data_IF_699196682592
#
_entry.id   IF_699196682592
#
_cell.length_a   1.000
_cell.length_b   1.000
_cell.length_c   1.000
_cell.angle_alpha   90.00
_cell.angle_beta   90.00
_cell.angle_gamma   90.00
#
_symmetry.space_group_name_H-M   'P 1'
#
loop_
_entity.id
_entity.type
_entity.pdbx_description
1 polymer ?
#
# COMPACT_ATOMS: atom_id res chain seq x y z
N UNK A 1 -25.03 -1.67 28.20
CA UNK A 1 -23.54 -1.20 27.33
C UNK A 1 -23.46 -1.50 25.87
N UNK A 2 -23.32 -0.72 25.12
CA UNK A 2 -23.81 0.08 23.79
C UNK A 2 -22.75 -0.86 23.59
N UNK A 3 -23.28 -1.92 22.67
CA UNK A 3 -22.26 -2.68 21.43
C UNK A 3 -21.56 -1.77 20.40
N UNK A 4 -20.47 -1.43 20.18
CA UNK A 4 -19.74 -0.73 19.69
C UNK A 4 -20.07 -1.44 18.10
N UNK A 5 -20.94 -1.68 17.30
CA UNK A 5 -20.97 -1.83 16.16
C UNK A 5 -20.30 -0.76 15.35
N UNK A 6 -19.91 -1.24 14.26
CA UNK A 6 -19.10 -0.70 13.49
C UNK A 6 -20.43 -0.52 11.80
N UNK A 7 -20.79 0.90 11.20
CA UNK A 7 -21.64 1.27 10.79
C UNK A 7 -20.75 1.05 9.19
N UNK A 8 -19.81 0.25 8.73
CA UNK A 8 -19.38 -0.24 7.69
C UNK A 8 -19.91 -1.69 7.01
N UNK A 9 -19.67 -1.33 5.67
CA UNK A 9 -20.01 -2.85 5.15
C UNK A 9 -19.33 -4.20 5.71
N UNK A 10 -20.03 -5.55 4.95
CA UNK A 10 -19.25 -6.67 5.57
C UNK A 10 -17.90 -6.68 4.96
N UNK A 11 -17.05 -6.36 5.92
CA UNK A 11 -15.76 -6.44 5.61
C UNK A 11 -15.30 -6.59 7.55
N UNK A 12 -14.29 -7.47 7.54
CA UNK A 12 -13.81 -8.17 8.41
C UNK A 12 -13.47 -6.40 9.69
N UNK A 13 -13.72 -5.96 10.81
CA UNK A 13 -13.28 -5.30 11.14
C UNK A 13 -12.29 -5.39 11.98
N UNK A 14 -11.44 -4.78 11.38
CA UNK A 14 -9.92 -4.45 12.48
C UNK A 14 -9.91 -3.56 13.49
N UNK A 15 -10.69 -2.68 13.49
CA UNK A 15 -11.26 -1.55 14.60
C UNK A 15 -11.61 -2.09 15.88
N UNK A 16 -12.47 -3.14 15.87
CA UNK A 16 -12.91 -3.58 17.11
C UNK A 16 -12.41 -5.02 17.40
N UNK A 17 -11.20 -5.59 16.46
CA UNK A 17 -10.84 -6.85 17.24
C UNK A 17 -9.37 -6.28 18.10
N UNK A 18 -9.52 -6.70 18.98
CA UNK A 18 -8.28 -6.43 19.82
C UNK A 18 -6.91 -6.66 19.57
N UNK A 19 -6.68 -8.10 19.07
CA UNK A 19 -5.68 -8.63 18.30
C UNK A 19 -4.99 -7.85 17.34
N UNK A 20 -6.30 -7.39 15.96
CA UNK A 20 -5.69 -6.81 14.86
C UNK A 20 -5.70 -5.40 14.88
N UNK A 21 -6.08 -4.72 15.84
CA UNK A 21 -6.29 -3.24 16.07
C UNK A 21 -4.91 -2.69 16.99
N UNK A 22 -4.00 -3.91 17.63
CA UNK A 22 -2.68 -3.38 18.39
C UNK A 22 -1.69 -3.90 17.67
N UNK A 23 -2.03 -4.39 15.89
CA UNK A 23 -1.07 -4.62 15.33
C UNK A 23 0.07 -3.77 14.60
N UNK A 24 0.51 -2.66 15.01
CA UNK A 24 1.63 -1.51 14.67
C UNK A 24 2.37 -2.37 13.44
N UNK A 25 3.02 -3.01 13.13
CA UNK A 25 2.94 -3.66 11.72
C UNK A 25 2.04 -4.88 11.09
N UNK A 26 1.87 -4.59 9.52
CA UNK A 26 1.17 -5.22 9.48
C UNK A 26 2.13 -6.33 8.60
N UNK A 27 1.20 -7.49 8.38
CA UNK A 27 2.03 -8.55 7.45
C UNK A 27 2.75 -7.96 5.64
N UNK A 28 4.14 -8.10 4.82
CA UNK A 28 3.84 -7.58 3.92
C UNK A 28 4.12 -7.86 2.90
N UNK A 29 4.31 -7.99 1.72
CA UNK A 29 4.68 -9.22 0.94
C UNK A 29 5.74 -7.75 -0.40
N UNK A 30 7.01 -7.98 -0.86
CA UNK A 30 7.40 -7.11 -2.13
C UNK A 30 7.38 -8.44 -3.45
N UNK A 31 6.61 -7.57 -4.58
CA UNK A 31 6.75 -8.64 -5.44
C UNK A 31 7.34 -7.92 -6.64
N UNK A 32 8.59 -8.15 -7.16
CA UNK A 32 9.35 -7.41 -8.27
C UNK A 32 9.86 -8.30 -9.16
N UNK A 33 10.17 -8.19 -10.03
CA UNK A 33 11.31 -8.59 -11.32
C UNK A 33 12.50 -9.21 -10.37
N UNK A 34 13.07 -10.20 -10.72
CA UNK A 34 14.19 -11.10 -10.04
C UNK A 34 15.62 -9.53 -10.40
N UNK A 35 15.50 -9.71 -11.73
CA UNK A 35 16.53 -7.98 -11.58
C UNK A 35 16.26 -6.77 -10.49
N UNK A 36 15.46 -6.86 -10.08
CA UNK A 36 15.45 -5.21 -9.13
C UNK A 36 15.26 -6.59 -7.50
N UNK A 37 15.51 -7.30 -7.63
CA UNK A 37 15.09 -8.21 -6.24
C UNK A 37 16.40 -7.54 -4.91
N UNK A 38 17.54 -7.25 -5.32
CA UNK A 38 18.75 -6.96 -4.90
C UNK A 38 18.34 -5.08 -4.25
N UNK A 39 17.88 -4.46 -5.11
CA UNK A 39 17.57 -3.51 -5.24
C UNK A 39 16.48 -3.32 -3.84
N UNK A 40 15.65 -3.72 -4.26
CA UNK A 40 14.15 -3.77 -3.40
C UNK A 40 14.61 -4.12 -1.96
N UNK A 41 15.35 -5.44 -1.40
CA UNK A 41 15.75 -5.94 -0.46
C UNK A 41 16.83 -4.38 0.63
N UNK A 42 17.48 -4.02 -0.36
CA UNK A 42 18.47 -3.05 0.43
C UNK A 42 17.49 -1.74 0.70
N UNK A 43 16.26 -1.32 -0.36
CA UNK A 43 15.60 -0.14 0.23
C UNK A 43 14.51 -0.82 0.98
N UNK A 44 13.66 -1.22 -0.05
CA UNK A 44 12.19 -1.54 0.58
C UNK A 44 12.13 -2.43 1.79
N UNK A 45 12.83 -3.13 2.39
CA UNK A 45 12.89 -4.43 3.22
C UNK A 45 13.14 -3.38 4.39
N UNK A 46 14.09 -2.16 4.45
CA UNK A 46 14.30 -1.71 6.33
C UNK A 46 13.01 -0.73 5.65
N UNK A 47 12.57 -0.24 5.01
CA UNK A 47 11.42 0.93 5.03
C UNK A 47 10.78 0.74 4.89
N UNK A 48 9.88 -0.61 4.92
CA UNK A 48 8.49 -0.47 5.08
C UNK A 48 8.01 -0.87 6.27
N UNK A 49 8.69 -1.63 7.68
CA UNK A 49 8.58 -1.96 8.68
C UNK A 49 8.66 -0.36 9.50
N UNK A 50 9.49 0.97 9.33
CA UNK A 50 9.37 1.82 9.66
C UNK A 50 8.39 3.01 9.40
N UNK A 51 7.69 2.47 8.01
CA UNK A 51 6.93 3.21 7.44
C UNK A 51 5.44 2.59 7.71
N UNK A 52 5.33 1.73 8.22
CA UNK A 52 4.45 1.30 8.53
C UNK A 52 3.63 1.53 10.07
N UNK A 53 4.92 1.12 10.93
CA UNK A 53 4.80 1.59 12.23
C UNK A 53 4.64 3.07 12.57
N UNK A 54 5.56 4.25 11.63
CA UNK A 54 4.97 5.31 11.74
C UNK A 54 3.53 5.92 11.42
N UNK A 55 2.70 5.41 10.70
CA UNK A 55 1.42 5.13 10.00
C UNK A 55 1.04 4.68 11.24
N UNK A 56 0.87 3.61 11.83
CA UNK A 56 0.14 3.17 12.64
C UNK A 56 0.22 4.32 13.96
N UNK A 57 1.15 4.76 14.61
CA UNK A 57 1.61 5.87 15.27
C UNK A 57 0.76 7.26 15.40
N UNK A 58 0.52 7.72 13.79
CA UNK A 58 0.21 8.43 13.54
C UNK A 58 -1.75 8.95 13.37
N UNK A 59 -2.14 7.60 12.75
CA UNK A 59 -3.43 7.08 11.88
C UNK A 59 -3.84 5.88 13.07
N UNK A 60 -3.17 5.43 14.08
CA UNK A 60 -3.73 4.13 14.68
C UNK A 60 -3.77 3.12 13.80
N UNK A 61 -5.22 2.50 14.08
CA UNK A 61 -4.73 0.75 13.74
C UNK A 61 -4.90 0.63 11.88
N UNK A 62 -3.89 -0.21 10.90
CA UNK A 62 -4.01 -0.18 9.73
C UNK A 62 -5.42 -0.80 9.21
N UNK A 63 -6.40 0.28 7.97
CA UNK A 63 -7.41 -0.79 7.87
C UNK A 63 -7.52 -2.32 7.09
N UNK A 64 -6.10 -2.59 6.71
CA UNK A 64 -6.08 -3.92 5.99
C UNK A 64 -5.07 -4.87 6.49
N UNK A 65 -5.70 -5.93 6.37
CA UNK A 65 -5.17 -7.25 7.21
C UNK A 65 -3.40 -7.27 7.13
N UNK A 66 -3.27 -6.87 5.21
CA UNK A 66 -2.04 -7.51 4.84
C UNK A 66 -1.84 -5.61 3.43
N UNK A 67 -0.50 -5.42 4.07
CA UNK A 67 0.06 -4.91 2.17
C UNK A 67 1.00 -5.61 1.46
N UNK A 68 0.86 -5.15 0.30
CA UNK A 68 1.26 -5.89 -0.89
C UNK A 68 1.92 -4.81 -1.65
N UNK A 69 3.37 -4.59 -1.96
CA UNK A 69 4.32 -3.95 -2.46
C UNK A 69 4.40 -4.46 -3.84
N UNK A 70 3.95 -4.00 -5.27
CA UNK A 70 4.41 -4.16 -6.34
C UNK A 70 5.14 -3.73 -6.80
N UNK A 71 6.55 -3.48 -7.92
CA UNK A 71 7.24 -3.21 -8.66
C UNK A 71 7.18 -2.49 -9.86
N UNK A 72 6.66 -2.24 -10.27
CA UNK A 72 6.06 -1.70 -11.86
C UNK A 72 7.17 -1.24 -12.79
N UNK A 73 7.26 -1.31 -13.34
CA UNK A 73 8.32 -1.25 -14.64
C UNK A 73 8.16 0.26 -15.58
N UNK A 74 9.22 1.08 -15.48
CA UNK A 74 9.17 2.12 -15.89
C UNK A 74 8.22 3.27 -16.98
N UNK A 75 7.72 2.57 -17.48
CA UNK A 75 6.45 2.67 -18.50
C UNK A 75 5.05 2.88 -17.75
N UNK A 76 5.34 2.65 -16.37
CA UNK A 76 4.04 2.99 -15.88
C UNK A 76 3.60 4.23 -15.60
N UNK A 77 2.88 5.11 -16.13
CA UNK A 77 2.56 6.89 -15.81
C UNK A 77 2.66 7.61 -14.48
N UNK A 78 2.48 6.64 -13.51
CA UNK A 78 2.83 6.94 -12.25
C UNK A 78 3.79 6.59 -11.65
N UNK A 79 4.35 7.42 -10.59
CA UNK A 79 5.24 6.92 -9.53
C UNK A 79 4.66 5.72 -8.39
N UNK A 80 3.37 5.76 -8.06
CA UNK A 80 2.68 4.70 -7.80
C UNK A 80 1.46 5.01 -7.52
N UNK A 81 0.67 3.97 -7.17
CA UNK A 81 -0.76 3.66 -7.13
C UNK A 81 -1.60 2.55 -5.64
N UNK A 82 -2.44 2.76 -5.06
CA UNK A 82 -2.64 2.40 -4.31
C UNK A 82 -4.40 1.48 -4.80
N UNK A 83 -4.46 0.35 -4.80
CA UNK A 83 -5.73 -0.54 -5.05
C UNK A 83 -6.36 -1.71 -4.09
N UNK A 84 -7.73 -1.48 -4.13
CA UNK A 84 -8.10 -2.84 -3.94
C UNK A 84 -8.47 -4.03 -4.42
N UNK A 85 -7.97 -4.91 -4.10
CA UNK A 85 -8.38 -6.61 -5.29
C UNK A 85 -9.48 -6.96 -5.31
N UNK A 86 -10.55 -6.15 -5.11
CA UNK A 86 -12.12 -6.26 -5.31
C UNK A 86 -12.40 -5.58 -6.84
N UNK A 87 -12.26 -7.28 -7.87
CA UNK A 87 -12.56 -6.65 -9.15
C UNK A 87 -12.93 -5.48 -9.14
N UNK A 88 -12.92 -4.61 -10.21
CA UNK A 88 -14.23 -3.78 -10.55
C UNK A 88 -13.05 -1.84 -10.92
N UNK A 89 -11.78 -1.80 -10.86
CA UNK A 89 -12.00 -0.12 -11.12
C UNK A 89 -10.53 -0.39 -11.60
N UNK A 90 -9.37 -1.37 -11.93
CA UNK A 90 -8.32 -1.06 -13.17
C UNK A 90 -9.15 -1.75 -14.45
N UNK A 91 -9.08 -1.36 -15.66
CA UNK A 91 -9.27 -1.44 -16.66
C UNK A 91 -7.68 -0.98 -16.66
N UNK A 92 -7.22 -2.06 -16.77
CA UNK A 92 -5.10 -2.07 -16.90
C UNK A 92 -4.77 -2.05 -18.38
N UNK A 93 -4.06 -0.49 -18.45
CA UNK A 93 -3.64 -0.46 -19.86
C UNK A 93 -3.38 -1.94 -19.87
N UNK A 94 -2.32 -2.65 -21.61
CA UNK A 94 -2.18 -3.81 -21.61
C UNK A 94 -1.07 -3.67 -21.42
N UNK A 95 -0.28 -2.85 -20.65
CA UNK A 95 1.18 -2.80 -20.02
C UNK A 95 1.33 -3.76 -18.52
N UNK A 96 0.38 -3.45 -17.71
CA UNK A 96 -0.09 -4.16 -16.97
C UNK A 96 -0.36 -4.97 -16.98
N UNK A 97 -1.28 -5.81 -17.81
CA UNK A 97 -1.18 -7.48 -17.63
C UNK A 97 -0.01 -8.07 -18.29
N UNK A 98 0.89 -7.46 -19.67
CA UNK A 98 1.57 -8.39 -19.68
C UNK A 98 2.69 -8.07 -18.85
N UNK A 99 2.88 -7.05 -17.88
CA UNK A 99 3.43 -6.85 -16.90
C UNK A 99 3.28 -8.20 -16.04
N UNK A 100 1.82 -8.27 -15.61
CA UNK A 100 1.47 -8.98 -14.35
C UNK A 100 1.62 -10.43 -14.71
N UNK A 101 1.57 -10.22 -16.01
CA UNK A 101 2.28 -12.09 -16.68
C UNK A 101 3.68 -12.28 -16.44
N UNK A 102 4.81 -10.98 -16.60
CA UNK A 102 6.34 -11.32 -16.62
C UNK A 102 6.33 -11.29 -15.22
N UNK A 103 5.56 -11.14 -13.94
CA UNK A 103 5.68 -11.30 -12.64
C UNK A 103 5.33 -12.01 -12.27
N UNK A 104 4.03 -13.04 -12.79
CA UNK A 104 3.02 -14.14 -12.63
C UNK A 104 4.36 -15.45 -12.59
N UNK A 105 4.87 -15.24 -13.96
CA UNK A 105 6.10 -15.91 -14.36
C UNK A 105 6.79 -16.06 -13.74
N UNK A 106 7.72 -14.80 -13.33
CA UNK A 106 9.49 -14.86 -12.87
C UNK A 106 9.45 -15.17 -11.35
N UNK A 107 7.94 -14.40 -10.50
CA UNK A 107 8.16 -14.94 -9.46
C UNK A 107 7.08 -15.81 -8.73
N UNK A 108 6.76 -17.31 -9.56
CA UNK A 108 5.73 -18.05 -8.90
C UNK A 108 4.32 -17.51 -8.31
N UNK A 109 3.90 -16.04 -8.38
CA UNK A 109 2.66 -15.13 -8.17
C UNK A 109 1.82 -16.25 -8.63
N UNK A 110 1.03 -16.45 -7.65
CA UNK A 110 -0.33 -17.67 -8.59
C UNK A 110 -1.67 -16.08 -8.31
N UNK A 111 -2.60 -16.04 -9.43
CA UNK A 111 -4.07 -15.27 -9.12
C UNK A 111 -5.01 -15.58 -7.93
N UNK A 112 -4.63 -17.04 -7.36
CA UNK A 112 -4.84 -17.14 -5.56
C UNK A 112 -4.35 -16.39 -4.75
N UNK A 113 -3.06 -15.71 -4.87
CA UNK A 113 -2.50 -15.39 -3.64
C UNK A 113 -2.63 -13.73 -3.70
N UNK A 114 -3.55 -12.98 -5.07
CA UNK A 114 -4.02 -11.87 -4.96
C UNK A 114 -5.63 -11.87 -4.74
N UNK A 115 -6.04 -13.11 -4.29
CA UNK A 115 -7.29 -12.86 -4.54
C UNK A 115 -7.69 -13.25 -2.85
N UNK A 116 -6.85 -13.51 -1.98
CA UNK A 116 -6.91 -14.30 -0.90
C UNK A 116 -6.89 -13.17 0.50
N UNK A 117 -8.05 -12.59 0.58
CA UNK A 117 -8.91 -11.35 1.45
C UNK A 117 -8.10 -10.22 0.93
N UNK A 118 -8.51 -8.98 0.99
CA UNK A 118 -8.38 -8.18 0.15
C UNK A 118 -7.33 -7.46 0.89
N UNK A 119 -6.16 -7.25 -0.27
CA UNK A 119 -5.10 -6.78 0.59
C UNK A 119 -5.28 -5.37 0.49
N UNK A 120 -4.42 -4.55 0.77
CA UNK A 120 -3.81 -3.09 0.39
C UNK A 120 -3.15 -3.68 -0.61
N UNK A 121 -2.86 -3.40 -2.26
CA UNK A 121 -1.73 -3.16 -2.93
C UNK A 121 -1.92 -2.03 -3.75
N UNK A 122 -0.29 -1.71 -3.21
CA UNK A 122 0.53 -0.72 -3.29
C UNK A 122 0.98 -0.95 -4.80
N UNK A 123 1.42 -0.18 -5.62
CA UNK A 123 1.99 -0.19 -7.03
C UNK A 123 3.24 0.66 -6.73
N UNK A 124 4.51 0.39 -7.04
CA UNK A 124 5.74 1.65 -7.03
C UNK A 124 6.49 1.46 -8.18
N UNK A 125 7.07 2.34 -8.81
CA UNK A 125 7.30 2.44 -10.08
C UNK A 125 9.17 2.32 -9.25
N UNK A 126 9.64 1.12 -10.40
CA UNK A 126 11.27 1.23 -10.01
C UNK A 126 12.19 2.34 -9.97
N UNK A 127 11.62 3.25 -10.76
CA UNK A 127 12.91 4.49 -10.95
C UNK A 127 12.77 5.15 -9.42
N UNK A 128 11.83 4.52 -8.89
CA UNK A 128 11.82 5.11 -6.84
C UNK A 128 13.14 4.63 -6.65
N UNK A 129 13.37 3.56 -6.90
CA UNK A 129 14.15 2.55 -6.36
C UNK A 129 15.75 2.59 -6.60
N UNK A 130 15.87 3.73 -7.95
CA UNK A 130 17.29 4.31 -8.11
C UNK A 130 17.61 5.06 -7.45
N UNK A 131 17.03 5.65 -6.55
CA UNK A 131 17.54 6.96 -5.80
C UNK A 131 17.81 7.01 -4.76
N UNK A 132 18.20 8.25 -4.18
CA UNK A 132 18.15 8.64 -2.44
C UNK A 132 16.75 7.73 -2.06
N UNK A 133 17.36 7.26 -0.63
CA UNK A 133 16.02 6.61 0.13
C UNK A 133 14.72 7.12 0.55
N UNK A 134 15.49 8.58 0.62
CA UNK A 134 14.08 9.71 0.65
C UNK A 134 12.85 9.67 -0.40
N UNK A 135 13.07 9.63 -1.77
CA UNK A 135 12.23 9.63 -2.56
C UNK A 135 11.11 8.45 -2.97
N UNK A 136 12.02 7.07 -2.34
CA UNK A 136 11.18 5.99 -2.36
C UNK A 136 10.27 5.85 -0.95
N UNK A 137 10.35 6.51 0.02
CA UNK A 137 10.48 6.65 1.73
C UNK A 137 9.22 7.69 1.50
N UNK A 138 9.10 8.62 0.95
CA UNK A 138 8.21 9.44 0.75
C UNK A 138 6.88 9.10 0.02
N UNK A 139 7.36 8.68 -1.33
CA UNK A 139 6.22 7.69 -1.94
C UNK A 139 5.60 6.38 -1.63
N UNK A 140 6.19 5.75 -0.76
CA UNK A 140 6.23 4.39 0.10
C UNK A 140 4.80 4.93 1.20
N UNK A 141 4.95 6.05 2.08
CA UNK A 141 4.55 6.60 2.92
C UNK A 141 2.78 7.27 2.16
N UNK A 142 2.93 7.73 1.32
CA UNK A 142 1.71 8.26 0.40
C UNK A 142 1.17 6.99 -0.10
N UNK A 143 1.37 6.09 -0.58
CA UNK A 143 0.70 4.95 -0.62
C UNK A 143 -0.10 4.07 0.35
N UNK A 144 1.14 3.80 1.41
CA UNK A 144 0.47 3.90 2.95
C UNK A 144 -0.76 4.08 2.90
N UNK A 145 -1.05 5.90 3.01
CA UNK A 145 -1.52 6.65 3.46
C UNK A 145 -3.30 6.38 2.63
N UNK A 146 -3.09 6.07 1.07
CA UNK A 146 -4.42 5.53 0.66
C UNK A 146 -5.36 4.39 1.80
N UNK A 147 -4.85 3.94 2.52
CA UNK A 147 -5.18 2.65 3.06
C UNK A 147 -6.62 3.08 4.13
N UNK A 148 -6.13 4.30 4.74
CA UNK A 148 -7.09 5.64 5.06
C UNK A 148 -7.61 6.30 4.09
N UNK A 149 -7.55 6.89 3.08
CA UNK A 149 -7.80 7.92 2.22
C UNK A 149 -7.93 8.07 0.93
N UNK A 150 -8.97 7.22 0.52
CA UNK A 150 -8.95 6.32 -0.98
C UNK A 150 -9.42 5.05 -0.93
N UNK A 151 -9.29 4.18 0.33
CA UNK A 151 -9.57 2.68 0.44
C UNK A 151 -10.35 2.59 1.47
N UNK A 152 -10.14 2.84 2.56
CA UNK A 152 -11.21 2.82 3.63
C UNK A 152 -12.14 4.01 4.14
N UNK A 153 -11.71 5.33 3.81
CA UNK A 153 -12.44 6.58 3.77
C UNK A 153 -12.44 6.99 2.34
N UNK A 154 -13.33 6.41 1.55
CA UNK A 154 -13.31 6.67 -0.20
C UNK A 154 -14.15 7.94 -0.68
N UNK A 155 -13.65 8.85 -1.41
CA UNK A 155 -14.58 9.61 -1.92
C UNK A 155 -15.94 9.40 -2.65
N UNK A 156 -16.85 10.06 -2.75
CA UNK A 156 -18.39 9.89 -3.33
C UNK A 156 -18.54 9.74 -4.48
N UNK A 157 -17.69 10.87 -5.31
CA UNK A 157 -17.48 11.31 -6.79
C UNK A 157 -16.13 11.90 -7.08
N UNK A 158 -15.97 12.33 -7.79
CA UNK A 158 -14.48 13.14 -8.87
C UNK A 158 -14.62 14.30 -7.95
N UNK A 159 -15.22 15.00 -7.88
CA UNK A 159 -15.24 16.04 -6.63
C UNK A 159 -14.53 16.22 -5.60
N UNK A 160 -14.67 14.96 -4.66
CA UNK A 160 -14.23 14.48 -3.47
C UNK A 160 -12.62 13.97 -3.54
N UNK A 161 -12.10 13.73 -4.76
CA UNK A 161 -10.98 13.23 -4.90
C UNK A 161 -9.67 13.61 -4.21
N UNK A 162 -9.79 15.19 -4.06
CA UNK A 162 -8.85 15.60 -2.81
C UNK A 162 -8.37 15.14 -1.79
N UNK A 163 -9.87 14.36 -1.69
CA UNK A 163 -10.03 13.70 -0.15
C UNK A 163 -8.61 12.39 0.04
N UNK A 164 -8.63 11.96 -0.93
CA UNK A 164 -8.02 10.58 -1.14
C UNK A 164 -6.45 11.88 -1.36
N UNK A 165 -6.23 12.20 -2.19
CA UNK A 165 -4.99 12.68 -2.97
C UNK A 165 -4.26 13.73 -1.75
N UNK A 166 -5.17 14.44 -1.53
CA UNK A 166 -4.72 15.55 -0.57
C UNK A 166 -4.10 15.50 0.84
N UNK A 167 -5.02 14.37 1.37
CA UNK A 167 -4.46 13.68 2.66
C UNK A 167 -3.17 12.59 2.20
N UNK A 168 -3.11 11.87 1.49
CA UNK A 168 -2.25 10.91 1.28
C UNK A 168 -0.96 12.14 0.55
N UNK A 169 -0.92 13.39 0.45
CA UNK A 169 -0.16 14.26 0.08
C UNK A 169 0.45 15.09 1.35
N UNK A 170 -0.56 15.27 2.16
CA UNK A 170 -0.17 15.79 3.69
C UNK A 170 0.40 14.74 4.88
N UNK A 171 0.12 13.67 4.64
CA UNK A 171 0.86 12.98 5.48
C UNK A 171 1.79 12.15 5.04
N UNK A 172 2.19 12.02 3.77
CA UNK A 172 3.34 11.30 3.41
C UNK A 172 4.91 11.71 4.01
N UNK A 173 5.31 13.11 4.29
CA UNK A 173 5.99 13.68 5.01
C UNK A 173 6.19 13.60 6.37
N UNK A 174 5.30 13.71 6.98
CA UNK A 174 4.82 13.28 8.50
C UNK A 174 4.69 12.12 8.85
N UNK A 175 4.41 10.93 8.15
CA UNK A 175 4.86 9.58 8.32
C UNK A 175 6.56 9.66 8.09
N UNK A 176 7.12 10.00 6.79
CA UNK A 176 8.51 9.94 6.64
C UNK A 176 9.51 10.00 7.32
N UNK A 177 8.69 11.61 7.79
CA UNK A 177 9.82 12.07 9.27
C UNK A 177 9.91 11.13 10.42
N UNK A 178 8.29 10.91 10.55
CA UNK A 178 8.32 9.54 11.85
C UNK A 178 8.71 8.22 11.61
N UNK A 179 8.95 7.73 10.20
CA UNK A 179 9.74 6.56 10.37
C UNK A 179 11.43 7.28 10.25
N UNK A 180 11.54 8.05 9.79
CA UNK A 180 13.26 8.40 9.74
C UNK A 180 13.73 8.49 11.70
N UNK A 181 13.08 9.04 12.82
CA UNK A 181 13.52 9.27 13.87
C UNK A 181 13.48 7.90 14.38
N UNK A 182 13.51 6.73 14.15
CA UNK A 182 13.02 5.64 14.62
C UNK A 182 14.28 4.52 14.12
N UNK A 183 15.59 4.81 13.90
CA UNK A 183 15.94 4.98 13.13
C UNK A 183 17.62 5.44 13.83
#
# INVERSE_FOLDING_TARGET
>A
LLEKACGHTPYPCRFQDPITSAQVIIPHRIFAPVCLKESCKKVLLHLLPQCLSAAYDLLGTHPFSRLDVLIVPLNFSSLGMASLSTSGILSPSIILYSWLDTVKNDTRMTMADLKKTIPHIIFLSQSTLSGESNLCGTRLCHEISHAWFGLAIGARDWTEEWLSEGFATHLEDAIWSAAQKET
#
